data_IF_810715554086
#
_entry.id   IF_810715554086
#
_cell.length_a   1.000
_cell.length_b   1.000
_cell.length_c   1.000
_cell.angle_alpha   90.00
_cell.angle_beta   90.00
_cell.angle_gamma   90.00
#
_symmetry.space_group_name_H-M   'P 1'
#
loop_
_entity.id
_entity.type
_entity.pdbx_description
1 polymer ?
#
# COMPACT_ATOMS: atom_id res chain seq x y z
N UNK A 1 11.85 -7.71 17.53
CA UNK A 1 10.19 -6.78 17.52
C UNK A 1 10.74 -6.28 15.86
N UNK A 2 11.98 -5.51 15.21
CA UNK A 2 12.40 -5.22 13.79
C UNK A 2 11.44 -6.48 13.20
N UNK A 3 11.74 -7.62 13.35
CA UNK A 3 11.29 -9.21 12.17
C UNK A 3 10.06 -8.89 11.83
N UNK A 4 9.21 -8.72 12.82
CA UNK A 4 7.71 -8.72 12.81
C UNK A 4 7.30 -7.50 12.07
N UNK A 5 7.80 -6.51 12.13
CA UNK A 5 7.59 -5.44 11.46
C UNK A 5 7.86 -5.02 9.82
N UNK A 6 9.18 -6.00 9.45
CA UNK A 6 9.29 -6.13 8.44
C UNK A 6 8.73 -7.20 7.44
N UNK A 7 7.98 -8.35 8.37
CA UNK A 7 7.08 -9.15 7.79
C UNK A 7 5.96 -8.52 6.97
N UNK A 8 5.14 -7.70 8.34
CA UNK A 8 3.82 -6.80 8.22
C UNK A 8 4.17 -6.11 7.08
N UNK A 9 5.14 -5.22 6.79
CA UNK A 9 5.31 -4.08 5.72
C UNK A 9 5.41 -5.72 4.37
N UNK A 10 6.38 -6.40 4.58
CA UNK A 10 6.39 -7.32 3.09
C UNK A 10 4.71 -7.81 2.72
N UNK A 11 4.15 -7.65 3.68
CA UNK A 11 2.64 -8.45 3.59
C UNK A 11 1.78 -7.20 3.11
N UNK A 12 2.21 -5.70 3.54
CA UNK A 12 1.39 -4.77 3.17
C UNK A 12 1.76 -4.23 1.44
N UNK A 13 3.12 -4.43 1.20
CA UNK A 13 3.29 -4.06 -0.13
C UNK A 13 2.80 -5.07 -1.10
N UNK A 14 3.15 -6.27 -0.84
CA UNK A 14 2.30 -7.10 -1.75
C UNK A 14 0.76 -6.87 -1.54
N UNK A 15 0.13 -6.50 -0.94
CA UNK A 15 -1.68 -6.04 -1.13
C UNK A 15 -1.60 -5.09 -1.69
N UNK A 16 -0.55 -4.29 -1.85
CA UNK A 16 -0.77 -2.99 -2.55
C UNK A 16 -0.55 -3.36 -3.86
N UNK A 17 0.16 -3.80 -4.18
CA UNK A 17 0.37 -4.26 -5.96
C UNK A 17 -0.66 -5.18 -6.27
N UNK A 18 -0.96 -6.26 -5.45
CA UNK A 18 -2.02 -6.78 -5.87
C UNK A 18 -3.64 -6.03 -6.18
N UNK A 19 -3.78 -4.84 -5.15
CA UNK A 19 -4.68 -4.08 -5.21
C UNK A 19 -4.53 -2.79 -6.81
N UNK A 20 -3.39 -2.56 -7.16
CA UNK A 20 -3.22 -2.15 -8.20
C UNK A 20 -3.38 -3.24 -9.23
N UNK A 21 -3.13 -4.26 -9.39
CA UNK A 21 -3.64 -5.01 -10.38
C UNK A 21 -4.58 -5.24 -10.76
N UNK A 22 -5.54 -5.20 -10.25
CA UNK A 22 -7.65 -5.54 -9.84
C UNK A 22 -7.69 -4.45 -10.07
N UNK A 23 -6.78 -2.66 -9.72
CA UNK A 23 -7.44 -1.51 -10.35
C UNK A 23 -7.56 -1.59 -11.94
N UNK A 24 -6.40 -2.02 -12.28
CA UNK A 24 -6.45 -2.43 -13.46
C UNK A 24 -7.28 -2.84 -14.63
N UNK A 25 -7.74 -4.12 -13.61
CA UNK A 25 -8.84 -5.35 -14.24
C UNK A 25 -10.06 -4.72 -13.87
N UNK A 26 -10.35 -4.26 -12.71
CA UNK A 26 -11.84 -3.77 -12.05
C UNK A 26 -12.33 -2.46 -13.05
N UNK A 27 -12.80 -1.93 -13.61
CA UNK A 27 -13.50 -0.75 -13.57
C UNK A 27 -14.32 -0.58 -12.23
N UNK A 28 -13.74 -0.33 -10.99
CA UNK A 28 -14.87 -0.21 -9.93
C UNK A 28 -15.28 1.18 -9.79
N UNK A 29 -16.64 1.47 -8.63
CA UNK A 29 -17.08 2.16 -8.29
C UNK A 29 -16.30 3.69 -8.04
N UNK A 30 -15.66 4.76 -8.57
CA UNK A 30 -14.81 5.98 -9.13
C UNK A 30 -14.70 6.82 -7.25
N UNK A 31 -15.51 6.61 -6.38
CA UNK A 31 -15.26 6.78 -5.06
C UNK A 31 -14.81 6.00 -4.09
N UNK A 32 -14.85 5.18 -3.83
CA UNK A 32 -14.56 4.02 -2.52
C UNK A 32 -12.99 3.92 -3.22
N UNK A 33 -12.86 3.75 -4.50
CA UNK A 33 -11.57 3.10 -4.50
C UNK A 33 -10.15 4.16 -4.65
N UNK A 34 -11.00 5.12 -5.31
CA UNK A 34 -9.79 6.41 -4.68
C UNK A 34 -9.85 6.74 -3.54
N UNK A 35 -10.12 6.52 -2.66
CA UNK A 35 -10.06 6.50 -0.90
C UNK A 35 -8.92 5.71 -1.06
N UNK A 36 -8.91 4.24 -1.29
CA UNK A 36 -8.18 3.39 -0.88
C UNK A 36 -7.16 3.19 -1.45
N UNK A 37 -7.06 3.98 -3.06
CA UNK A 37 -5.67 4.38 -3.39
C UNK A 37 -5.00 5.06 -3.08
N UNK A 38 -5.18 6.33 -2.48
CA UNK A 38 -5.06 7.61 -1.47
C UNK A 38 -4.50 6.98 -0.44
N UNK A 39 -5.20 6.27 0.22
CA UNK A 39 -4.51 6.18 1.60
C UNK A 39 -3.36 4.69 1.34
N UNK A 40 -3.37 4.24 0.34
CA UNK A 40 -2.38 3.52 -0.07
C UNK A 40 -1.08 3.80 -0.95
N UNK A 41 -0.59 5.42 -1.05
CA UNK A 41 -0.02 6.11 -1.79
C UNK A 41 0.62 6.91 -0.46
N UNK A 42 -0.41 7.30 0.48
CA UNK A 42 0.40 7.42 1.55
C UNK A 42 0.86 6.70 2.73
N UNK A 43 0.64 5.58 3.07
CA UNK A 43 0.98 4.67 3.44
C UNK A 43 2.34 4.01 2.92
N UNK A 44 2.45 4.31 1.74
CA UNK A 44 3.66 3.87 0.84
C UNK A 44 4.72 4.93 0.82
N UNK A 45 4.15 6.80 0.86
CA UNK A 45 4.72 7.45 0.95
C UNK A 45 5.46 7.41 2.70
N UNK A 46 4.97 7.61 3.49
CA UNK A 46 5.29 7.20 4.98
C UNK A 46 6.25 6.29 5.74
N UNK A 47 6.73 4.78 4.70
CA UNK A 47 7.37 3.88 4.58
C UNK A 47 8.02 4.21 4.13
N UNK A 48 8.35 5.05 2.55
CA UNK A 48 9.55 5.41 2.47
C UNK A 48 10.12 6.28 3.27
N UNK A 49 9.82 7.24 3.18
CA UNK A 49 10.04 8.44 4.72
C UNK A 49 10.92 7.91 5.97
N UNK A 50 9.45 6.67 6.18
CA UNK A 50 10.41 5.94 7.63
C UNK A 50 11.78 5.09 6.99
N UNK A 51 12.01 4.70 6.11
CA UNK A 51 13.19 3.54 5.65
C UNK A 51 14.21 4.62 5.28
N UNK A 52 14.18 6.19 4.98
CA UNK A 52 15.00 6.84 4.49
C UNK A 52 15.72 7.52 5.91
N UNK A 53 15.11 7.70 6.82
CA UNK A 53 15.26 7.92 8.02
C UNK A 53 15.62 6.69 9.23
N UNK A 54 16.04 5.89 8.93
CA UNK A 54 16.41 4.60 9.53
C UNK A 54 18.13 3.93 8.71
#
# INVERSE_FOLDING_TARGET
MLGTIMILLYICFGMSVVFSLIREFRKPQKNQFLILVDSLILLGALFLVGSIFI
#
